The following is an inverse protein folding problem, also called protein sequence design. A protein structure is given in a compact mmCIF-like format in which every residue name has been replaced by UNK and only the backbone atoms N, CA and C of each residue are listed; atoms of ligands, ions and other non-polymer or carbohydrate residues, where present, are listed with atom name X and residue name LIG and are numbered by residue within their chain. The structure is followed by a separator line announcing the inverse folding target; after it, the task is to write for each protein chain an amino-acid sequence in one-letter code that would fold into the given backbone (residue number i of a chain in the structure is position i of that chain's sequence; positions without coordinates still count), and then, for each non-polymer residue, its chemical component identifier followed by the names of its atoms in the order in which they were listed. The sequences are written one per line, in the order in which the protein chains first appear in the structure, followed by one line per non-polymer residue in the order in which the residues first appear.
data_IF_674388270651
#
_entry.id   IF_674388270651
#
_cell.length_a   1.000
_cell.length_b   1.000
_cell.length_c   1.000
_cell.angle_alpha   90.00
_cell.angle_beta   90.00
_cell.angle_gamma   90.00
#
_symmetry.space_group_name_H-M   'P 1'
#
loop_
_entity.id
_entity.type
_entity.pdbx_description
1 polymer ?
#
# COMPACT_ATOMS: atom_id res chain seq x y z
N UNK A 1 -11.77 7.41 10.84
CA UNK A 1 -11.19 6.97 11.90
C UNK A 1 -10.07 7.79 11.90
N UNK A 2 -8.98 8.18 11.69
CA UNK A 2 -7.84 8.97 11.52
C UNK A 2 -8.16 9.99 11.64
N UNK A 3 -9.29 11.07 10.67
CA UNK A 3 -9.85 12.17 10.92
C UNK A 3 -10.66 12.29 12.11
N UNK A 4 -11.12 11.26 13.02
CA UNK A 4 -11.59 11.66 14.28
C UNK A 4 -10.91 11.93 15.41
N UNK A 5 -10.19 10.42 14.52
CA UNK A 5 -8.71 10.72 16.31
C UNK A 5 -7.44 11.97 16.19
N UNK A 6 -7.22 12.83 14.70
CA UNK A 6 -6.74 14.27 14.48
C UNK A 6 -8.01 15.22 15.50
N UNK A 7 -8.86 14.92 14.82
CA UNK A 7 -9.80 16.33 15.78
C UNK A 7 -10.01 15.91 17.19
N UNK A 8 -10.10 14.92 17.69
CA UNK A 8 -10.45 15.07 19.38
C UNK A 8 -9.29 14.92 20.17
N UNK A 9 -8.11 14.50 19.57
CA UNK A 9 -6.75 14.67 20.12
C UNK A 9 -6.19 15.61 19.66
N UNK A 10 -6.40 16.90 18.93
CA UNK A 10 -5.78 17.95 18.47
C UNK A 10 -5.23 18.85 19.58
N UNK A 11 -3.86 18.98 19.55
CA UNK A 11 -2.73 19.31 20.22
C UNK A 11 -1.95 18.50 21.51
N UNK A 12 -2.56 16.84 21.35
CA UNK A 12 -2.10 16.15 22.34
C UNK A 12 -0.39 15.44 21.89
N UNK A 13 0.44 15.09 22.63
CA UNK A 13 1.33 14.75 22.02
C UNK A 13 1.33 12.88 21.44
N UNK A 14 1.64 13.27 20.37
CA UNK A 14 1.81 12.22 19.56
C UNK A 14 0.74 11.77 19.03
N UNK A 15 -0.18 12.40 18.54
CA UNK A 15 -0.97 12.79 17.62
C UNK A 15 -0.61 12.10 16.09
N UNK A 16 -1.10 11.47 15.44
CA UNK A 16 -0.69 11.44 13.81
C UNK A 16 -1.12 12.47 12.99
N UNK A 17 -0.34 13.67 12.68
CA UNK A 17 -1.33 14.51 12.68
C UNK A 17 -0.70 14.49 10.63
N UNK A 18 -2.12 14.37 10.11
CA UNK A 18 -2.02 14.30 8.12
C UNK A 18 -2.12 12.69 8.02
N UNK A 19 -2.11 12.01 8.89
CA UNK A 19 -2.31 10.49 8.55
C UNK A 19 -3.66 10.32 7.61
N UNK A 20 -5.34 11.44 8.18
CA UNK A 20 -6.32 11.30 7.30
C UNK A 20 -6.25 11.84 5.96
N UNK A 21 -5.08 12.63 5.58
CA UNK A 21 -4.86 13.37 4.37
C UNK A 21 -4.28 11.86 3.55
N UNK A 22 -2.96 11.37 4.27
CA UNK A 22 -2.78 10.64 3.23
C UNK A 22 -3.43 9.48 3.33
N UNK A 23 -3.98 8.92 4.09
CA UNK A 23 -4.95 7.48 3.67
C UNK A 23 -6.07 7.78 2.47
N UNK A 24 -6.58 8.76 2.60
CA UNK A 24 -7.59 9.51 1.60
C UNK A 24 -6.43 9.59 0.21
N UNK A 25 -5.70 9.86 0.10
CA UNK A 25 -4.73 9.85 -1.37
C UNK A 25 -4.42 8.26 -1.50
N UNK A 26 -3.71 7.87 -0.33
CA UNK A 26 -3.88 5.92 -0.89
C UNK A 26 -5.10 5.64 -1.14
N UNK A 27 -5.95 5.62 -0.85
CA UNK A 27 -7.41 5.07 -1.04
C UNK A 27 -7.90 5.23 -2.88
N UNK A 28 -7.54 6.99 -3.22
CA UNK A 28 -7.79 7.07 -4.40
C UNK A 28 -6.65 6.64 -5.50
N UNK A 29 -5.35 6.35 -4.90
CA UNK A 29 -4.10 5.73 -5.53
C UNK A 29 -4.48 4.15 -5.94
N UNK A 30 -4.41 3.44 -4.74
CA UNK A 30 -5.08 2.22 -4.57
C UNK A 30 -5.98 1.78 -5.71
N UNK A 31 -6.95 2.71 -5.49
CA UNK A 31 -8.52 1.98 -6.69
C UNK A 31 -7.99 2.13 -7.82
N UNK A 32 -7.43 3.43 -8.49
CA UNK A 32 -6.83 3.56 -9.94
C UNK A 32 -5.78 2.01 -9.79
N UNK A 33 -4.84 1.80 -9.15
CA UNK A 33 -4.01 0.76 -9.38
C UNK A 33 -4.47 -0.40 -9.77
N UNK A 34 -5.33 -0.72 -8.61
CA UNK A 34 -6.47 -2.23 -8.76
C UNK A 34 -7.47 -2.20 -9.95
N UNK A 35 -7.61 -0.84 -10.23
CA UNK A 35 -9.09 -1.18 -11.47
C UNK A 35 -8.03 -1.26 -12.94
N UNK A 36 -6.79 -1.20 -12.85
CA UNK A 36 -5.44 -1.36 -14.00
C UNK A 36 -5.51 -2.55 -14.18
N UNK A 37 -5.10 -3.04 -12.73
CA UNK A 37 -4.75 -4.91 -12.83
C UNK A 37 -6.10 -5.82 -13.45
N UNK A 38 -7.16 -5.97 -12.64
CA UNK A 38 -8.44 -6.35 -12.56
C UNK A 38 -9.05 -6.34 -13.91
N UNK A 39 -8.57 -4.94 -14.82
CA UNK A 39 -9.58 -4.74 -16.10
C UNK A 39 -9.08 -4.98 -16.88
N UNK A 40 -7.40 -4.78 -16.71
CA UNK A 40 -6.65 -4.93 -17.72
C UNK A 40 -5.02 -5.91 -17.81
N UNK A 41 -4.63 -5.86 -16.74
CA UNK A 41 -3.19 -6.79 -16.66
C UNK A 41 -3.89 -7.86 -16.27
N UNK A 42 -4.51 -8.47 -15.49
CA UNK A 42 -4.43 -9.68 -15.29
C UNK A 42 -5.18 -10.58 -16.01
N UNK A 43 -6.86 -9.77 -16.60
CA UNK A 43 -7.14 -10.41 -17.76
C UNK A 43 -6.05 -10.62 -18.88
N UNK A 44 -5.24 -10.17 -19.06
CA UNK A 44 -4.00 -10.12 -20.10
C UNK A 44 -3.39 -11.40 -19.71
N UNK A 45 -2.68 -11.44 -18.75
CA UNK A 45 -1.68 -12.46 -17.93
C UNK A 45 -2.99 -14.03 -18.00
N UNK A 46 -4.28 -14.17 -17.51
CA UNK A 46 -4.87 -15.06 -17.84
C UNK A 46 -4.77 -15.62 -19.01
N UNK A 47 -4.95 -15.35 -20.44
CA UNK A 47 -4.62 -15.36 -21.81
C UNK A 47 -3.15 -15.54 -21.93
N UNK A 48 -2.47 -15.73 -20.75
CA UNK A 48 -1.10 -16.23 -21.48
C UNK A 48 -0.54 -15.16 -21.60
N UNK A 49 -0.36 -13.77 -21.09
CA UNK A 49 0.29 -12.71 -21.50
C UNK A 49 -0.55 -12.16 -22.89
N UNK A 50 0.88 -10.67 -23.28
CA UNK A 50 1.15 -10.73 -24.70
C UNK A 50 2.45 -9.65 -25.16
N UNK A 51 2.32 -9.81 -25.96
CA UNK A 51 4.12 -9.15 -26.12
C UNK A 51 3.27 -7.61 -26.20
N UNK A 52 4.96 -6.87 -25.08
CA UNK A 52 4.91 -5.99 -24.71
C UNK A 52 4.23 -5.86 -23.10
N UNK A 53 3.82 -7.10 -22.31
CA UNK A 53 3.02 -6.86 -21.40
C UNK A 53 4.26 -6.38 -20.02
N UNK A 54 5.66 -6.33 -19.92
CA UNK A 54 6.82 -5.87 -19.27
C UNK A 54 6.60 -4.40 -19.28
N UNK A 55 5.32 -3.41 -20.22
CA UNK A 55 5.23 -2.49 -20.08
C UNK A 55 4.51 -2.10 -18.59
N UNK A 56 3.36 -2.39 -18.71
CA UNK A 56 2.08 -2.37 -17.38
C UNK A 56 2.41 -3.24 -16.67
N UNK A 57 3.59 -3.78 -16.34
CA UNK A 57 3.87 -4.46 -15.26
C UNK A 57 5.14 -3.66 -14.36
N UNK A 58 5.93 -2.77 -15.71
CA UNK A 58 6.37 -1.40 -14.94
C UNK A 58 6.15 -0.20 -14.49
N UNK A 59 4.66 -0.55 -14.96
CA UNK A 59 3.89 0.59 -14.29
C UNK A 59 3.59 0.33 -12.92
N UNK A 60 2.81 -0.76 -12.48
CA UNK A 60 2.28 -1.53 -11.44
C UNK A 60 3.44 -1.67 -10.58
N UNK A 61 5.01 -1.84 -10.66
CA UNK A 61 5.88 -1.82 -9.92
C UNK A 61 6.37 -0.42 -9.75
N UNK A 62 5.86 0.58 -10.47
CA UNK A 62 6.70 2.06 -10.08
C UNK A 62 5.75 2.49 -8.73
N UNK A 63 3.51 2.13 -9.07
CA UNK A 63 3.11 2.21 -8.37
C UNK A 63 3.19 2.09 -6.91
N UNK A 64 3.41 0.54 -7.06
CA UNK A 64 4.02 -0.37 -5.43
C UNK A 64 5.22 0.24 -4.82
N UNK A 65 6.04 0.90 -5.18
CA UNK A 65 6.89 1.64 -4.84
C UNK A 65 6.43 2.97 -4.25
N UNK A 66 5.77 4.08 -4.96
CA UNK A 66 4.78 4.49 -4.46
C UNK A 66 4.10 4.64 -2.96
N UNK A 67 3.42 3.22 -2.68
CA UNK A 67 2.66 2.97 -1.48
C UNK A 67 3.49 2.31 -0.73
N UNK A 68 4.67 1.61 -0.94
CA UNK A 68 6.10 1.78 0.01
C UNK A 68 6.48 2.76 0.91
N UNK A 69 6.57 3.97 -0.24
CA UNK A 69 6.92 5.52 0.60
C UNK A 69 5.60 5.44 1.78
N UNK A 70 4.14 4.81 1.10
CA UNK A 70 3.28 5.55 1.66
C UNK A 70 3.30 5.18 3.06
N UNK A 71 3.11 3.69 3.08
CA UNK A 71 3.65 2.96 4.38
C UNK A 71 4.75 3.26 4.77
N UNK A 72 5.75 3.62 4.64
CA UNK A 72 6.84 4.07 5.22
C UNK A 72 6.37 5.77 6.03
N UNK A 73 5.60 6.06 5.62
CA UNK A 73 4.83 7.68 5.86
C UNK A 73 4.04 7.54 6.98
N UNK A 74 3.17 6.19 7.26
CA UNK A 74 2.22 6.02 8.13
C UNK A 74 3.16 5.53 9.23
N UNK A 75 3.91 4.38 8.93
CA UNK A 75 4.47 4.04 10.25
C UNK A 75 5.36 5.31 10.79
N UNK A 76 6.04 6.42 9.84
CA UNK A 76 6.59 7.90 10.24
C UNK A 76 5.88 9.02 11.25
N UNK A 77 4.56 8.43 10.67
CA UNK A 77 3.39 9.81 11.21
C UNK A 77 2.87 9.03 12.61
N UNK A 78 2.99 7.55 12.62
CA UNK A 78 2.30 7.15 14.21
C UNK A 78 2.98 6.34 15.12
N UNK A 79 4.74 6.56 14.88
CA UNK A 79 5.91 6.09 16.10
C UNK A 79 5.59 4.66 15.83
N UNK A 80 5.89 4.22 14.24
CA UNK A 80 5.59 2.45 14.34
C UNK A 80 4.76 1.76 14.54
N UNK A 81 3.30 2.44 14.90
CA UNK A 81 1.82 1.89 15.37
C UNK A 81 2.25 1.76 16.64
N UNK A 82 2.82 2.97 17.73
CA UNK A 82 3.09 2.68 18.87
C UNK A 82 2.12 3.95 19.27
N UNK A 83 1.23 2.98 20.06
CA UNK A 83 -0.10 4.20 20.69
C UNK A 83 0.67 4.38 22.21
N UNK A 84 0.54 6.00 22.61
CA UNK A 84 0.91 6.71 23.53
C UNK A 84 -0.37 6.18 24.62
N UNK A 85 -0.32 6.57 25.75
CA UNK A 85 -0.32 6.66 26.89
C UNK A 85 -1.88 6.88 27.43
N UNK A 86 -2.41 6.64 27.63
CA UNK A 86 -4.56 6.86 27.50
C UNK A 86 -4.93 6.66 26.40
N UNK A 87 -4.04 6.21 25.01
CA UNK A 87 -4.92 6.54 23.53
C UNK A 87 -6.53 6.06 23.35
N UNK A 88 -7.23 6.35 23.31
CA UNK A 88 -8.68 5.71 23.56
C UNK A 88 -9.24 4.93 22.46
N UNK A 89 -9.99 4.14 22.58
CA UNK A 89 -10.48 3.22 21.81
C UNK A 89 -10.74 3.16 19.84
N UNK A 90 -10.85 4.38 19.94
CA UNK A 90 -11.17 4.41 18.54
C UNK A 90 -9.76 4.79 17.99
N UNK A 91 -8.19 5.44 18.94
CA UNK A 91 -7.21 5.27 18.07
C UNK A 91 -6.54 4.20 18.03
N UNK A 92 -7.12 3.27 19.57
CA UNK A 92 -6.26 1.78 19.19
C UNK A 92 -6.91 0.67 17.95
N UNK A 93 -7.99 1.06 17.73
CA UNK A 93 -8.93 0.28 16.61
C UNK A 93 -8.11 0.57 15.41
N UNK A 94 -7.68 1.91 15.03
CA UNK A 94 -7.31 2.80 14.19
C UNK A 94 -5.70 1.98 13.87
N UNK A 95 -5.27 1.87 15.12
CA UNK A 95 -3.63 1.28 14.82
C UNK A 95 -3.35 0.17 14.47
N UNK A 96 -4.35 -0.72 15.05
CA UNK A 96 -4.56 -2.58 14.70
C UNK A 96 -4.85 -2.62 13.04
N UNK A 97 -6.11 -1.73 12.78
CA UNK A 97 -6.58 -2.21 11.36
C UNK A 97 -5.10 -1.35 10.26
N UNK A 98 -4.47 -0.17 10.43
CA UNK A 98 -3.56 -0.02 10.15
C UNK A 98 -2.19 -1.24 9.87
N UNK A 99 -1.77 -1.45 10.98
CA UNK A 99 -1.12 -3.22 11.04
C UNK A 99 -1.55 -4.12 10.58
N UNK A 100 -2.86 -4.67 10.38
CA UNK A 100 -3.37 -5.39 9.38
C UNK A 100 -3.26 -4.97 7.99
N UNK A 101 -3.95 -3.90 7.52
CA UNK A 101 -3.72 -3.13 6.57
C UNK A 101 -2.13 -3.19 5.90
N UNK A 102 -1.30 -2.24 6.49
CA UNK A 102 -0.07 -2.45 5.93
C UNK A 102 0.62 -3.94 5.68
N UNK A 103 0.10 -4.49 6.41
CA UNK A 103 1.07 -6.19 6.58
C UNK A 103 0.44 -6.54 5.15
N UNK A 104 -1.23 -6.89 4.94
CA UNK A 104 -1.61 -7.50 4.41
C UNK A 104 -1.21 -6.45 2.81
N UNK A 105 -0.89 -5.18 2.35
CA UNK A 105 -0.73 -4.30 1.09
C UNK A 105 1.08 -5.05 1.14
N UNK A 106 1.59 -4.89 1.69
CA UNK A 106 3.15 -5.39 1.68
C UNK A 106 3.24 -7.02 0.87
N UNK A 107 2.36 -7.70 1.56
CA UNK A 107 2.53 -9.20 1.25
C UNK A 107 1.57 -8.76 0.27
N UNK A 108 0.63 -8.49 -0.51
CA UNK A 108 -0.29 -8.26 -1.91
C UNK A 108 1.36 -8.18 -3.00
N UNK A 109 1.85 -7.12 -2.63
CA UNK A 109 2.56 -5.92 -3.65
C UNK A 109 4.26 -7.30 -3.59
N UNK A 110 4.47 -7.49 -2.69
CA UNK A 110 5.40 -8.85 -2.75
C UNK A 110 5.16 -10.29 -3.40
N UNK A 111 3.72 -10.68 -3.34
CA UNK A 111 2.80 -11.69 -4.09
C UNK A 111 3.32 -11.24 -5.99
N UNK A 112 2.76 -10.28 -5.65
CA UNK A 112 2.90 -9.83 -7.24
C UNK A 112 4.13 -9.66 -8.08
N UNK A 113 5.03 -8.46 -7.75
CA UNK A 113 6.42 -8.27 -8.48
C UNK A 113 7.14 -10.13 -7.80
N UNK A 114 7.26 -10.58 -7.08
CA UNK A 114 8.18 -11.62 -6.65
C UNK A 114 7.94 -12.86 -7.38
N UNK A 115 6.51 -13.13 -7.58
CA UNK A 115 5.97 -14.21 -7.76
C UNK A 115 5.15 -14.23 -9.33
N UNK A 116 4.61 -13.37 -9.30
CA UNK A 116 3.13 -12.97 -10.54
C UNK A 116 3.70 -12.44 -11.88
N UNK A 117 4.62 -11.38 -11.48
CA UNK A 117 4.88 -10.54 -12.75
C UNK A 117 6.32 -11.00 -13.39
N UNK A 118 7.57 -12.33 -12.58
CA UNK A 118 8.23 -12.58 -13.01
C UNK A 118 8.17 -13.88 -13.66
N UNK A 119 7.22 -14.21 -14.00
CA UNK A 119 6.39 -15.59 -14.91
C UNK A 119 6.08 -15.23 -15.86
N UNK A 120 6.09 -13.90 -16.20
CA UNK A 120 5.61 -13.25 -17.51
C UNK A 120 6.74 -11.95 -18.11
N UNK A 121 7.62 -12.15 -17.48
CA UNK A 121 8.79 -10.80 -17.52
C UNK A 121 9.88 -12.16 -18.41
N UNK A 122 10.76 -11.64 -19.41
CA UNK A 122 11.46 -12.82 -20.10
C UNK A 122 12.45 -12.84 -18.42
N UNK A 123 12.85 -14.36 -18.41
CA UNK A 123 13.38 -15.04 -17.76
C UNK A 123 14.90 -13.89 -17.76
N UNK A 124 15.02 -13.10 -16.88
CA UNK A 124 16.74 -12.59 -16.61
C UNK A 124 17.66 -13.60 -16.60
N UNK A 125 18.83 -13.47 -17.68
CA UNK A 125 19.50 -14.41 -18.06
C UNK A 125 20.17 -14.42 -16.30
N UNK A 126 19.75 -15.51 -15.84
CA UNK A 126 20.70 -16.10 -14.62
C UNK A 126 21.98 -16.55 -15.41
N UNK A 127 22.98 -15.91 -15.51
CA UNK A 127 24.25 -15.65 -15.86
C UNK A 127 25.10 -14.41 -16.17
N UNK A 128 25.79 -14.46 -15.22
CA UNK A 128 26.92 -14.07 -14.19
C UNK A 128 27.31 -14.05 -13.14
#
# INVERSE_FOLDING_TARGET
MAERVEDVHFGDDGVPEGLSILLRQMIGEMEVHMKKEELILFPAIRRGGMPGIENPIAVMRADHAGHDCEVAEIRRLTGNLSLPDGACGTWTALYRGLAEFTADLTEHMRLENDVLFPQFEPAGRADA
#
